data_IF_046032703302
#
_entry.id   IF_046032703302
#
_cell.length_a   1.000
_cell.length_b   1.000
_cell.length_c   1.000
_cell.angle_alpha   90.00
_cell.angle_beta   90.00
_cell.angle_gamma   90.00
#
_symmetry.space_group_name_H-M   'P 1'
#
loop_
_entity.id
_entity.type
_entity.pdbx_description
1 polymer ?
#
# COMPACT_ATOMS: atom_id res chain seq x y z
N UNK A 1 -1.96 13.52 -12.90
CA UNK A 1 -1.58 12.13 -11.79
C UNK A 1 -1.21 11.16 -12.78
N UNK A 2 -2.40 10.10 -13.24
CA UNK A 2 -2.14 9.23 -13.77
C UNK A 2 -0.36 8.69 -14.32
N UNK A 3 -0.01 9.65 -15.52
CA UNK A 3 1.31 9.68 -15.87
C UNK A 3 2.18 9.79 -15.37
N UNK A 4 2.55 10.09 -13.94
CA UNK A 4 3.48 9.99 -12.93
C UNK A 4 3.64 8.65 -12.24
N UNK A 5 2.22 7.67 -12.20
CA UNK A 5 2.84 6.97 -11.84
C UNK A 5 3.47 5.86 -12.99
N UNK A 6 2.84 5.79 -13.77
CA UNK A 6 3.35 5.08 -15.05
C UNK A 6 5.35 4.81 -14.66
N UNK A 7 5.79 6.14 -14.48
CA UNK A 7 7.24 6.26 -13.85
C UNK A 7 7.46 5.36 -12.86
N UNK A 8 6.63 4.70 -11.99
CA UNK A 8 7.07 4.36 -11.11
C UNK A 8 7.74 2.78 -10.55
N UNK A 9 7.41 2.04 -12.16
CA UNK A 9 7.92 0.91 -12.83
C UNK A 9 8.98 0.34 -13.48
N UNK A 10 9.58 1.61 -13.08
CA UNK A 10 11.25 2.02 -13.89
C UNK A 10 12.14 1.74 -12.09
N UNK A 11 11.60 2.47 -10.78
CA UNK A 11 12.46 2.89 -9.65
C UNK A 11 12.56 1.11 -8.90
N UNK A 12 12.26 0.14 -9.42
CA UNK A 12 11.57 -1.27 -8.87
C UNK A 12 13.06 -1.86 -8.40
N UNK A 13 14.27 -1.21 -9.53
CA UNK A 13 15.53 -2.65 -9.43
C UNK A 13 16.35 -2.26 -8.08
N UNK A 14 16.59 -1.32 -7.51
CA UNK A 14 17.35 -0.60 -6.24
C UNK A 14 17.26 -0.81 -4.98
N UNK A 15 15.87 -1.35 -4.81
CA UNK A 15 15.54 -1.14 -3.83
C UNK A 15 16.18 -1.76 -1.83
N UNK A 16 16.84 -2.11 -2.25
CA UNK A 16 17.55 -2.79 -0.68
C UNK A 16 18.47 -1.59 0.22
N UNK A 17 18.73 -0.60 -0.49
CA UNK A 17 20.04 0.23 -0.14
C UNK A 17 19.10 1.56 0.29
N UNK A 18 18.07 1.73 0.97
CA UNK A 18 17.27 3.18 1.04
C UNK A 18 17.05 3.43 2.31
N UNK A 19 17.61 4.65 2.84
CA UNK A 19 17.55 5.04 4.44
C UNK A 19 15.94 4.91 4.25
N UNK A 20 16.03 5.33 5.56
CA UNK A 20 14.35 5.56 6.24
C UNK A 20 13.45 6.66 6.11
N UNK A 21 14.07 7.55 5.66
CA UNK A 21 13.35 8.73 4.91
C UNK A 21 12.92 8.45 3.34
N UNK A 22 13.94 7.45 2.49
CA UNK A 22 12.67 6.99 1.36
C UNK A 22 11.70 6.72 1.74
N UNK A 23 11.87 5.14 2.49
CA UNK A 23 10.97 4.08 2.57
C UNK A 23 9.52 5.29 3.53
N UNK A 24 9.75 6.17 4.04
CA UNK A 24 8.48 7.22 4.98
C UNK A 24 7.81 7.64 2.96
N UNK A 25 8.53 8.61 2.54
CA UNK A 25 8.23 9.20 1.43
C UNK A 25 7.60 8.00 0.25
N UNK A 26 7.80 7.26 0.86
CA UNK A 26 7.42 6.05 -0.32
C UNK A 26 5.91 5.68 0.07
N UNK A 27 5.50 5.30 1.34
CA UNK A 27 4.86 5.16 1.87
C UNK A 27 3.54 6.26 1.83
N UNK A 28 3.64 7.55 1.61
CA UNK A 28 3.00 8.77 2.02
C UNK A 28 2.19 8.70 0.48
N UNK A 29 3.20 8.15 -0.41
CA UNK A 29 2.41 8.66 -2.10
C UNK A 29 1.48 7.62 -2.20
N UNK A 30 1.02 7.04 -1.45
CA UNK A 30 -0.14 6.01 -1.43
C UNK A 30 -1.68 6.51 -0.29
N UNK A 31 -1.56 7.23 0.44
CA UNK A 31 -2.08 7.96 1.67
C UNK A 31 -2.08 9.04 1.72
N UNK A 32 -1.78 10.02 0.74
CA UNK A 32 -1.56 11.21 0.50
C UNK A 32 -0.98 11.97 -0.88
N UNK A 33 -2.08 12.85 -1.44
CA UNK A 33 -1.69 13.36 -3.01
C UNK A 33 0.10 14.41 -2.48
N UNK A 34 0.79 14.33 -3.53
CA UNK A 34 1.86 14.77 -3.47
C UNK A 34 1.75 16.51 -3.65
N UNK A 35 0.77 16.95 -4.32
CA UNK A 35 0.72 17.97 -4.79
C UNK A 35 -0.07 19.38 -3.65
N UNK A 36 -0.90 18.81 -3.09
CA UNK A 36 -2.26 19.63 -2.26
C UNK A 36 -2.39 18.77 -0.58
N UNK A 37 -1.58 17.78 -0.63
CA UNK A 37 -0.96 17.38 0.74
C UNK A 37 -2.11 16.46 1.69
N UNK A 38 -3.13 16.54 0.91
CA UNK A 38 -4.78 16.09 1.00
C UNK A 38 -5.05 14.42 1.46
N UNK A 39 -4.88 13.84 2.25
CA UNK A 39 -4.84 12.34 2.54
C UNK A 39 -6.44 12.25 1.46
N UNK A 40 -5.84 10.83 0.60
CA UNK A 40 -7.52 10.17 -0.27
C UNK A 40 -8.10 9.85 0.15
N UNK A 41 -9.35 9.46 0.06
CA UNK A 41 -10.66 9.59 0.61
C UNK A 41 -11.60 8.67 -0.19
N UNK A 42 -12.68 7.71 0.09
CA UNK A 42 -13.47 7.39 -0.41
C UNK A 42 -12.72 6.08 -1.87
N UNK A 43 -13.53 6.21 -2.80
CA UNK A 43 -13.34 5.69 -3.87
C UNK A 43 -11.83 5.48 -4.54
N UNK A 44 -10.73 6.63 -4.49
CA UNK A 44 -9.42 7.09 -5.07
C UNK A 44 -9.00 6.62 -3.88
N UNK A 45 -9.35 6.44 -2.71
CA UNK A 45 -7.96 5.64 -1.94
C UNK A 45 -7.80 3.76 -1.79
N UNK A 46 -9.11 3.41 -1.95
CA UNK A 46 -9.31 2.08 -2.18
C UNK A 46 -8.87 2.16 -3.61
N UNK A 47 -8.90 2.77 -4.64
CA UNK A 47 -7.99 2.00 -6.06
C UNK A 47 -6.44 2.31 -5.69
N UNK A 48 -6.10 3.33 -4.61
CA UNK A 48 -4.93 3.59 -4.39
C UNK A 48 -4.11 2.48 -3.73
N UNK A 49 -4.63 2.02 -2.68
CA UNK A 49 -4.48 0.49 -1.87
C UNK A 49 -4.69 -0.51 -2.33
N UNK A 50 -5.03 -0.71 -3.46
CA UNK A 50 -5.16 -2.05 -4.47
C UNK A 50 -3.87 -1.81 -5.48
N UNK A 51 -3.70 -0.64 -5.62
CA UNK A 51 -2.35 -0.10 -6.61
C UNK A 51 -0.70 -0.40 -5.73
N UNK A 52 -1.02 0.19 -4.01
CA UNK A 52 -0.40 -0.75 -3.54
C UNK A 52 -0.16 -2.18 -3.02
N UNK A 53 -1.27 -2.71 -2.91
CA UNK A 53 -0.93 -4.01 -2.46
C UNK A 53 -0.60 -4.94 -3.68
N UNK A 54 -0.78 -4.34 -5.23
CA UNK A 54 -0.38 -5.04 -6.25
C UNK A 54 1.43 -5.36 -6.38
N UNK A 55 1.86 -3.72 -6.12
CA UNK A 55 3.39 -3.84 -6.12
C UNK A 55 4.12 -4.48 -4.92
N UNK A 56 3.30 -4.82 -3.76
CA UNK A 56 3.88 -5.75 -2.79
C UNK A 56 4.05 -6.95 -2.52
N UNK A 57 2.57 -7.51 -3.06
CA UNK A 57 2.32 -8.84 -3.25
C UNK A 57 2.88 -10.12 -3.58
N UNK A 58 4.05 -9.81 -4.56
CA UNK A 58 4.96 -10.99 -4.52
C UNK A 58 6.35 -11.19 -3.78
N UNK A 59 6.12 -10.46 -3.09
CA UNK A 59 7.44 -10.39 -1.73
C UNK A 59 7.40 -11.15 -0.93
N UNK A 60 8.18 -11.69 0.01
CA UNK A 60 7.90 -12.91 0.72
C UNK A 60 7.05 -12.51 2.12
N UNK A 61 6.44 -13.29 3.08
CA UNK A 61 5.57 -12.39 3.95
C UNK A 61 6.11 -12.05 5.17
N UNK A 62 7.43 -12.85 5.36
CA UNK A 62 8.57 -11.56 6.57
C UNK A 62 8.97 -10.28 5.71
N UNK A 63 8.65 -9.58 4.43
CA UNK A 63 8.68 -8.52 3.85
C UNK A 63 8.01 -7.42 4.57
N UNK A 64 8.36 -6.57 5.49
CA UNK A 64 7.67 -5.45 5.76
C UNK A 64 6.75 -4.64 5.10
N UNK A 65 7.49 -4.62 4.12
CA UNK A 65 5.92 -4.16 2.72
C UNK A 65 5.25 -4.54 2.93
N UNK A 66 5.25 -5.95 2.35
CA UNK A 66 3.79 -6.83 2.06
C UNK A 66 3.09 -6.57 3.19
N UNK A 67 3.37 -6.64 4.37
CA UNK A 67 2.63 -7.06 5.46
C UNK A 67 1.90 -5.27 5.47
N UNK A 68 2.75 -3.87 5.85
CA UNK A 68 1.64 -2.51 5.61
C UNK A 68 1.38 -2.37 4.11
N UNK A 69 1.32 -3.60 3.09
CA UNK A 69 0.79 -2.97 1.85
C UNK A 69 -1.00 -3.12 2.18
N UNK A 70 -0.64 -4.69 2.78
CA UNK A 70 -2.13 -5.17 3.05
C UNK A 70 -3.36 -4.50 4.46
N UNK A 71 -2.08 -4.01 4.93
CA UNK A 71 -2.87 -2.89 6.18
C UNK A 71 -3.52 -1.90 5.70
N UNK A 72 -2.90 -1.25 4.20
CA UNK A 72 -3.70 -0.23 3.90
C UNK A 72 -4.46 -0.73 2.73
N UNK A 73 -4.70 -1.96 2.07
CA UNK A 73 -5.76 -2.53 1.53
C UNK A 73 -7.04 -2.80 2.26
N UNK A 74 -6.68 -3.20 3.63
CA UNK A 74 -7.84 -3.19 4.30
C UNK A 74 -8.40 -1.59 4.60
N UNK A 75 -7.60 -0.94 4.94
CA UNK A 75 -7.98 0.46 5.58
C UNK A 75 -8.74 1.11 4.31
N UNK A 76 -8.24 0.77 3.09
CA UNK A 76 -8.92 1.55 1.91
C UNK A 76 -10.17 0.94 1.22
N UNK A 77 -10.38 -0.02 1.92
CA UNK A 77 -11.41 -1.01 1.21
C UNK A 77 -12.36 -0.94 2.40
N UNK A 78 -12.54 -0.44 3.80
CA UNK A 78 -13.61 -0.41 4.96
C UNK A 78 -13.73 1.14 4.33
N UNK A 79 -12.80 2.36 3.93
CA UNK A 79 -13.39 3.39 3.84
C UNK A 79 -13.89 3.85 2.51
N UNK A 80 -14.08 3.04 1.21
CA UNK A 80 -14.98 2.37 0.06
C UNK A 80 -16.38 2.11 0.44
N UNK A 81 -16.75 1.03 1.82
CA UNK A 81 -17.47 0.89 2.35
C UNK A 81 -17.86 -0.97 1.67
N UNK A 82 -16.58 -0.76 1.34
CA UNK A 82 -16.23 -2.70 1.29
C UNK A 82 -15.71 -3.54 2.51
N UNK A 83 -16.91 -3.52 3.40
CA UNK A 83 -16.81 -4.04 4.83
C UNK A 83 -16.45 -5.74 4.81
N UNK A 84 -17.02 -6.16 4.16
CA UNK A 84 -16.46 -7.80 4.18
C UNK A 84 -15.22 -7.90 3.19
N UNK A 85 -14.85 -7.57 2.64
CA UNK A 85 -13.67 -7.77 1.95
C UNK A 85 -12.45 -7.02 3.11
N UNK A 86 -12.62 -5.80 3.15
CA UNK A 86 -11.79 -5.46 4.07
C UNK A 86 -11.48 -6.30 5.04
N UNK A 87 -12.40 -7.27 5.49
CA UNK A 87 -12.84 -7.75 6.84
C UNK A 87 -11.52 -8.95 6.24
N UNK A 88 -11.85 -10.05 5.62
CA UNK A 88 -11.04 -10.65 5.36
C UNK A 88 -9.48 -10.12 4.54
N UNK A 89 -9.32 -9.13 3.97
CA UNK A 89 -8.09 -8.65 4.04
C UNK A 89 -7.12 -8.85 5.54
N UNK A 90 -7.67 -8.14 6.72
CA UNK A 90 -7.84 -8.18 7.94
C UNK A 90 -6.96 -9.59 8.47
N UNK A 91 -7.84 -10.29 8.17
CA UNK A 91 -8.05 -11.15 9.22
C UNK A 91 -6.54 -12.15 8.14
N UNK A 92 -6.22 -12.27 6.93
CA UNK A 92 -5.06 -12.55 5.94
C UNK A 92 -4.21 -11.76 6.96
N UNK A 93 -4.13 -10.94 6.85
CA UNK A 93 -3.02 -9.77 7.48
C UNK A 93 -2.53 -10.56 9.12
N UNK A 94 -3.50 -10.76 9.50
CA UNK A 94 -3.27 -11.31 10.87
C UNK A 94 -3.03 -12.54 11.09
N UNK A 95 -3.06 -13.66 10.10
CA UNK A 95 -2.52 -14.78 10.36
C UNK A 95 -1.25 -14.87 9.97
N UNK A 96 -1.09 -14.18 8.88
CA UNK A 96 0.27 -13.59 8.59
C UNK A 96 1.20 -13.49 9.22
N UNK A 97 0.67 -12.24 10.01
CA UNK A 97 2.34 -12.23 11.24
C UNK A 97 1.88 -13.36 12.54
N UNK A 98 0.75 -14.28 12.69
CA UNK A 98 1.05 -15.11 13.40
C UNK A 98 2.21 -16.18 12.91
N UNK A 99 2.44 -16.49 11.74
CA UNK A 99 3.31 -17.47 10.98
C UNK A 99 4.72 -16.62 11.01
N UNK A 100 5.34 -15.61 11.63
CA UNK A 100 6.27 -14.92 11.46
C UNK A 100 6.21 -14.87 12.89
#
# INVERSE_FOLDING_TARGET
CLAEQAKILVAEGEENNLGAKARTERWHRWDECSLCKQRYDGVVRCALSWGCWKTYVGRPETDEARRLAMSLLGNGLSNAGHDEDALSVREAELAMKRRL
#
